data_IF_856511096406
#
_entry.id   IF_856511096406
#
_cell.length_a   1.000
_cell.length_b   1.000
_cell.length_c   1.000
_cell.angle_alpha   90.00
_cell.angle_beta   90.00
_cell.angle_gamma   90.00
#
_symmetry.space_group_name_H-M   'P 1'
#
loop_
_entity.id
_entity.type
_entity.pdbx_description
1 polymer ?
#
# COMPACT_ATOMS: atom_id res chain seq x y z
N UNK A 1 8.36 -11.84 8.45
CA UNK A 1 7.98 -10.64 9.17
C UNK A 1 6.31 -11.11 10.11
N UNK A 2 6.68 -11.03 11.43
CA UNK A 2 5.34 -11.56 11.22
C UNK A 2 4.16 -10.55 12.27
N UNK A 3 5.01 -9.36 12.40
CA UNK A 3 4.06 -8.50 12.92
C UNK A 3 3.91 -7.15 11.96
N UNK A 4 2.76 -6.42 11.27
CA UNK A 4 2.82 -5.17 10.66
C UNK A 4 3.68 -3.93 11.53
N UNK A 5 3.94 -2.55 11.10
CA UNK A 5 4.47 -1.53 11.04
C UNK A 5 3.60 -0.73 10.07
N UNK A 6 2.59 0.19 10.54
CA UNK A 6 1.54 1.25 10.34
C UNK A 6 1.80 2.53 10.99
N UNK A 7 2.37 3.98 10.23
CA UNK A 7 2.40 4.98 10.77
C UNK A 7 1.79 6.20 10.35
N UNK A 8 0.90 6.17 8.99
CA UNK A 8 0.82 6.78 8.04
C UNK A 8 -0.56 8.22 8.62
N UNK A 9 -1.04 7.43 9.60
CA UNK A 9 -2.11 9.11 10.04
C UNK A 9 -1.84 9.00 11.69
N UNK A 10 -2.71 10.19 12.19
CA UNK A 10 -2.45 10.84 13.12
C UNK A 10 -2.80 9.90 14.05
N UNK A 11 -3.52 8.87 14.07
CA UNK A 11 -4.53 8.45 15.36
C UNK A 11 -4.04 7.01 15.77
N UNK A 12 -2.39 6.58 14.96
CA UNK A 12 -1.63 5.41 15.02
C UNK A 12 -1.51 5.64 16.97
N UNK A 13 -1.24 4.29 17.41
CA UNK A 13 -1.20 3.47 18.39
C UNK A 13 0.10 4.40 18.87
N UNK A 14 -0.44 4.80 20.08
CA UNK A 14 0.70 5.59 20.82
C UNK A 14 1.21 7.25 20.18
N UNK A 15 0.97 7.47 19.03
CA UNK A 15 1.07 7.95 18.15
C UNK A 15 2.47 7.34 17.92
N UNK A 16 2.97 6.87 17.70
CA UNK A 16 4.27 6.13 17.17
C UNK A 16 3.98 4.90 15.97
N UNK A 17 3.38 3.99 16.22
CA UNK A 17 2.79 3.14 15.39
C UNK A 17 2.14 2.06 15.17
N UNK A 18 1.43 1.28 14.78
CA UNK A 18 0.58 0.39 14.76
C UNK A 18 1.43 -0.76 14.22
N UNK A 19 1.42 -2.20 15.52
CA UNK A 19 2.51 -3.01 15.27
C UNK A 19 1.68 -4.41 15.82
N UNK A 20 0.62 -4.22 16.49
CA UNK A 20 -0.25 -5.50 16.36
C UNK A 20 -1.02 -6.42 15.12
N UNK A 21 -2.27 -7.09 15.83
CA UNK A 21 -2.51 -7.61 14.95
C UNK A 21 -3.25 -6.96 14.10
N UNK A 22 -3.65 -5.40 14.39
CA UNK A 22 -4.82 -4.24 13.77
C UNK A 22 -4.00 -3.40 14.17
N UNK A 23 -4.49 -2.43 13.36
CA UNK A 23 -4.07 -0.42 13.57
C UNK A 23 -5.64 0.03 14.02
N UNK A 24 -5.11 1.00 14.53
CA UNK A 24 -6.25 2.06 14.96
C UNK A 24 -7.11 1.95 14.62
N UNK A 25 -7.34 2.43 12.92
CA UNK A 25 -8.22 2.62 11.76
C UNK A 25 -8.50 1.16 11.49
N UNK A 26 -8.79 0.13 12.09
CA UNK A 26 -9.14 -1.37 11.48
C UNK A 26 -8.69 -2.21 11.00
N UNK A 27 -7.33 -1.63 10.19
CA UNK A 27 -6.71 -2.75 8.84
C UNK A 27 -6.40 -3.18 9.62
N UNK A 28 -6.34 -4.81 9.15
CA UNK A 28 -5.65 -6.11 9.82
C UNK A 28 -4.37 -5.80 9.36
N UNK A 29 -3.74 -6.95 9.93
CA UNK A 29 -2.11 -7.33 9.80
C UNK A 29 -1.62 -7.32 8.14
N UNK A 30 -2.86 -8.51 7.93
CA UNK A 30 -2.39 -9.11 6.36
C UNK A 30 -2.87 -8.05 5.55
N UNK A 31 -3.86 -7.38 5.53
CA UNK A 31 -3.77 -5.79 4.71
C UNK A 31 -2.85 -5.12 4.57
N UNK A 32 -2.06 -4.85 6.04
CA UNK A 32 -1.00 -3.72 5.61
C UNK A 32 0.11 -4.28 4.98
N UNK A 33 0.80 -5.81 5.49
CA UNK A 33 1.75 -6.47 4.62
C UNK A 33 1.26 -6.80 3.14
N UNK A 34 0.02 -6.53 2.88
CA UNK A 34 -0.28 -6.79 1.23
C UNK A 34 -0.05 -4.90 0.28
N UNK A 35 -0.38 -4.04 1.28
CA UNK A 35 -0.30 -2.71 1.38
C UNK A 35 1.27 -2.07 1.30
N UNK A 36 2.48 -3.11 1.75
CA UNK A 36 3.73 -2.49 1.81
C UNK A 36 4.13 -3.53 0.64
N UNK A 37 3.78 -4.74 0.17
CA UNK A 37 3.90 -5.63 -1.24
C UNK A 37 3.77 -4.11 -2.09
N UNK A 38 2.37 -3.90 -2.38
CA UNK A 38 2.14 -3.12 -3.39
C UNK A 38 2.69 -1.87 -3.49
N UNK A 39 3.30 -1.24 -2.32
CA UNK A 39 3.91 -0.06 -2.10
C UNK A 39 5.35 -0.26 -2.43
N UNK A 40 6.06 -1.50 -2.60
CA UNK A 40 7.64 -2.25 -2.94
C UNK A 40 6.96 -2.07 -4.67
N UNK A 41 5.74 -2.83 -5.13
CA UNK A 41 5.69 -2.91 -6.74
C UNK A 41 5.41 -1.40 -7.46
N UNK A 42 4.81 -0.67 -7.04
CA UNK A 42 5.00 0.81 -7.38
C UNK A 42 6.28 1.30 -7.03
N UNK A 43 7.13 0.99 -6.39
CA UNK A 43 8.72 1.46 -6.34
C UNK A 43 9.74 0.86 -7.40
N UNK A 44 8.95 -0.45 -7.86
CA UNK A 44 9.86 -0.88 -8.92
C UNK A 44 9.12 -0.80 -10.41
N UNK A 45 7.37 -0.02 -10.44
CA UNK A 45 7.02 0.58 -11.50
C UNK A 45 7.82 1.85 -12.09
N UNK A 46 7.81 2.70 -10.57
CA UNK A 46 8.90 3.78 -10.71
C UNK A 46 10.07 3.97 -11.46
N UNK A 47 10.79 2.74 -11.05
CA UNK A 47 12.27 2.55 -11.23
C UNK A 47 12.03 2.17 -12.58
N UNK A 48 11.60 1.20 -13.90
CA UNK A 48 11.31 0.84 -14.59
C UNK A 48 10.93 2.31 -15.38
N UNK A 49 10.13 3.05 -15.07
CA UNK A 49 9.51 4.27 -15.59
C UNK A 49 10.98 5.38 -15.92
N UNK A 50 11.95 4.65 -15.17
CA UNK A 50 13.03 5.94 -14.65
C UNK A 50 13.55 6.69 -16.36
N UNK A 51 13.60 7.50 -16.78
CA UNK A 51 14.46 8.04 -17.62
C UNK A 51 13.42 8.02 -18.96
N UNK A 52 12.08 7.65 -18.76
CA UNK A 52 11.14 7.27 -20.20
C UNK A 52 10.14 7.96 -19.62
N UNK A 53 8.70 8.31 -20.68
CA UNK A 53 7.58 8.64 -20.66
C UNK A 53 6.89 7.43 -20.36
N UNK A 54 7.03 7.48 -19.57
CA UNK A 54 5.53 6.11 -19.14
C UNK A 54 3.86 6.64 -19.68
N UNK A 55 3.59 5.58 -20.09
CA UNK A 55 2.04 6.00 -20.85
C UNK A 55 0.91 5.64 -19.62
N UNK A 56 -0.31 6.16 -20.26
CA UNK A 56 -1.44 6.31 -19.38
C UNK A 56 -2.14 4.91 -18.76
N UNK A 57 -1.02 3.60 -18.83
CA UNK A 57 -1.56 2.31 -18.07
C UNK A 57 -0.65 2.91 -16.77
N UNK A 58 0.67 3.26 -16.85
CA UNK A 58 1.65 3.09 -15.82
C UNK A 58 0.91 4.61 -14.88
N UNK A 59 0.51 5.35 -15.40
CA UNK A 59 0.38 6.60 -14.82
C UNK A 59 -1.08 6.28 -13.47
N UNK A 60 -1.91 5.07 -14.69
CA UNK A 60 -2.98 4.84 -14.01
C UNK A 60 -3.02 4.02 -12.69
N UNK A 61 -1.70 2.75 -12.76
CA UNK A 61 -1.57 2.28 -12.30
C UNK A 61 -0.74 2.41 -10.91
N UNK A 62 0.17 3.85 -11.35
CA UNK A 62 0.61 4.49 -9.80
C UNK A 62 -0.72 5.17 -9.34
N UNK A 63 -1.76 5.65 -9.75
CA UNK A 63 -2.47 6.79 -9.04
C UNK A 63 -3.44 5.73 -8.12
N UNK A 64 -3.49 4.92 -8.86
CA UNK A 64 -4.86 3.36 -8.40
C UNK A 64 -4.51 3.15 -7.40
N UNK A 65 -3.03 2.38 -7.65
CA UNK A 65 -2.08 1.77 -6.77
C UNK A 65 -2.08 2.45 -5.07
N UNK A 66 -1.16 3.83 -5.43
CA UNK A 66 -1.23 4.72 -4.07
C UNK A 66 -2.26 4.85 -2.86
N UNK A 67 -3.76 5.25 -4.08
CA UNK A 67 -5.03 5.34 -3.51
C UNK A 67 -5.45 4.29 -2.34
N UNK A 68 -5.39 3.12 -3.10
CA UNK A 68 -5.60 2.20 -2.43
C UNK A 68 -4.72 1.72 -1.03
N UNK A 69 -3.33 2.55 -0.55
CA UNK A 69 -3.30 2.35 0.61
C UNK A 69 -3.46 3.39 1.50
N UNK A 70 -4.18 4.58 0.98
CA UNK A 70 -4.37 5.85 1.84
C UNK A 70 -5.24 5.39 3.10
N UNK A 71 -5.28 5.82 4.41
CA UNK A 71 -5.68 5.51 5.27
C UNK A 71 -7.66 5.34 5.16
N UNK A 72 -8.35 4.40 5.30
CA UNK A 72 -9.92 4.61 5.11
C UNK A 72 -10.58 4.27 3.99
N UNK A 73 -9.22 4.27 2.75
CA UNK A 73 -9.57 3.29 1.38
C UNK A 73 -9.92 2.69 1.36
N UNK A 74 -9.33 1.66 1.66
CA UNK A 74 -9.49 0.09 1.20
C UNK A 74 -8.84 -1.18 2.27
N UNK A 75 -9.84 -1.41 2.69
CA UNK A 75 -9.76 -2.95 4.04
C UNK A 75 -9.87 -4.70 3.17
N UNK A 76 -10.26 -4.50 2.10
CA UNK A 76 -10.05 -6.27 1.35
C UNK A 76 -8.36 -6.42 0.49
N UNK A 77 -8.28 -7.48 1.65
CA UNK A 77 -7.25 -8.20 0.95
C UNK A 77 -6.83 -8.34 -0.25
N UNK A 78 -7.69 -9.07 -0.71
CA UNK A 78 -7.67 -9.76 -2.08
C UNK A 78 -7.76 -8.59 -3.31
N UNK A 79 -8.40 -7.44 -2.81
CA UNK A 79 -8.45 -6.31 -4.45
C UNK A 79 -7.12 -5.65 -3.70
N UNK A 80 -6.68 -5.67 -2.62
CA UNK A 80 -5.14 -5.17 -2.67
C UNK A 80 -4.42 -6.09 -3.03
N UNK A 81 -4.10 -7.33 -3.46
CA UNK A 81 -3.48 -8.38 -4.15
C UNK A 81 -3.57 -7.63 -5.51
N UNK A 82 -4.74 -8.14 -6.04
CA UNK A 82 -5.62 -7.78 -7.62
C UNK A 82 -4.65 -6.25 -8.29
N UNK A 83 -4.61 -5.56 -7.03
CA UNK A 83 -3.61 -3.85 -7.01
C UNK A 83 -2.62 -4.47 -7.63
N UNK A 84 -1.91 -5.14 -6.73
CA UNK A 84 -0.77 -5.68 -6.93
C UNK A 84 -0.06 -6.27 -7.79
N UNK A 85 -1.17 -7.13 -8.47
CA UNK A 85 -0.94 -7.56 -9.97
C UNK A 85 -0.75 -6.76 -10.63
N UNK A 86 -1.54 -5.79 -10.90
CA UNK A 86 -1.91 -4.85 -12.12
C UNK A 86 -0.90 -3.88 -12.25
N UNK A 87 -0.04 -3.78 -10.96
CA UNK A 87 1.76 -3.18 -11.07
C UNK A 87 2.87 -3.86 -11.99
N UNK A 88 2.59 -5.15 -11.46
CA UNK A 88 4.02 -5.81 -11.70
C UNK A 88 3.85 -5.79 -13.06
#
# INVERSE_FOLDING_TARGET
>A
MDSMFCFQCEQTAGCKGCTGAQGVCGKQRDTALLQDELTGALIGLARAAKGRTPGPSADRAMVEGLFTTVTNVNFDSEAVRRRTEAVR
#
